data_IF_585764289475
#
_entry.id   IF_585764289475
#
_cell.length_a   1.000
_cell.length_b   1.000
_cell.length_c   1.000
_cell.angle_alpha   90.00
_cell.angle_beta   90.00
_cell.angle_gamma   90.00
#
_symmetry.space_group_name_H-M   'P 1'
#
loop_
_entity.id
_entity.type
_entity.pdbx_description
1 polymer ?
#
# COMPACT_ATOMS: atom_id res chain seq x y z
N UNK A 1 3.20 18.42 -18.02
CA UNK A 1 2.64 17.30 -17.70
C UNK A 1 3.12 17.03 -16.36
N UNK A 2 2.19 17.08 -15.15
CA UNK A 2 3.24 16.46 -14.16
C UNK A 2 4.30 15.44 -14.10
N UNK A 3 5.93 15.74 -13.48
CA UNK A 3 6.27 15.01 -13.32
C UNK A 3 6.14 13.63 -12.59
N UNK A 4 6.01 12.06 -13.33
CA UNK A 4 5.51 11.21 -12.42
C UNK A 4 6.75 10.66 -11.52
N UNK A 5 7.99 10.77 -11.96
CA UNK A 5 8.70 10.36 -11.58
C UNK A 5 10.14 11.40 -10.79
N UNK A 6 10.46 11.22 -9.81
CA UNK A 6 11.85 12.15 -9.22
C UNK A 6 13.25 11.35 -9.57
N UNK A 7 13.92 12.00 -10.41
CA UNK A 7 15.62 11.15 -10.70
C UNK A 7 16.32 10.96 -9.48
N UNK A 8 15.87 12.45 -8.57
CA UNK A 8 16.43 12.09 -6.71
C UNK A 8 16.35 11.31 -6.49
N UNK A 9 15.22 10.33 -6.44
CA UNK A 9 14.32 9.26 -5.51
C UNK A 9 14.89 7.88 -6.15
N UNK A 10 15.94 7.72 -6.80
CA UNK A 10 16.62 6.77 -7.33
C UNK A 10 15.70 5.61 -7.70
N UNK A 11 15.88 4.83 -7.26
CA UNK A 11 14.90 3.35 -7.15
C UNK A 11 13.94 3.14 -6.42
N UNK A 12 13.62 4.43 -5.80
CA UNK A 12 12.28 4.19 -4.62
C UNK A 12 11.49 4.62 -5.60
N UNK A 13 10.97 5.36 -6.68
CA UNK A 13 9.90 5.15 -8.04
C UNK A 13 9.70 3.75 -7.98
N UNK A 14 11.12 3.19 -8.89
CA UNK A 14 10.95 1.85 -9.05
C UNK A 14 10.15 0.78 -8.09
N UNK A 15 10.71 0.73 -7.02
CA UNK A 15 9.81 -0.03 -5.28
C UNK A 15 8.52 0.10 -4.98
N UNK A 16 8.35 1.67 -5.57
CA UNK A 16 6.89 2.01 -5.27
C UNK A 16 5.80 1.51 -6.70
N UNK A 17 5.94 1.57 -8.02
CA UNK A 17 5.51 1.12 -9.03
C UNK A 17 5.18 -0.64 -8.59
N UNK A 18 6.72 -1.34 -8.37
CA UNK A 18 6.45 -2.56 -8.07
C UNK A 18 5.03 -2.84 -6.74
N UNK A 19 5.27 -2.04 -5.77
CA UNK A 19 3.93 -2.24 -4.37
C UNK A 19 3.24 -2.12 -4.87
N UNK A 20 3.08 -1.36 -6.17
CA UNK A 20 1.55 -0.63 -6.46
C UNK A 20 0.68 -1.81 -7.57
N UNK A 21 1.45 -2.03 -8.21
CA UNK A 21 1.47 -3.32 -9.20
C UNK A 21 0.70 -4.66 -8.41
N UNK A 22 2.06 -5.30 -7.50
CA UNK A 22 1.59 -6.44 -6.37
C UNK A 22 0.26 -5.91 -5.46
N UNK A 23 0.03 -4.65 -5.11
CA UNK A 23 -1.25 -4.23 -4.66
C UNK A 23 -2.84 -4.46 -5.09
N UNK A 24 -2.48 -4.28 -6.95
CA UNK A 24 -3.36 -4.56 -7.62
C UNK A 24 -4.00 -6.04 -8.14
N UNK A 25 -2.44 -6.80 -8.05
CA UNK A 25 -2.65 -8.16 -8.10
C UNK A 25 -3.44 -8.77 -6.66
N UNK A 26 -3.17 -8.63 -5.69
CA UNK A 26 -3.57 -8.74 -4.60
C UNK A 26 -5.33 -8.45 -4.04
N UNK A 27 -5.57 -7.77 -4.88
CA UNK A 27 -6.53 -7.23 -5.25
C UNK A 27 -7.71 -7.84 -6.38
N UNK A 28 -6.93 -8.21 -7.25
CA UNK A 28 -7.69 -9.18 -8.14
C UNK A 28 -7.82 -10.01 -7.49
N UNK A 29 -6.96 -11.23 -6.86
CA UNK A 29 -6.63 -12.44 -6.06
C UNK A 29 -8.02 -12.31 -5.41
N UNK A 30 -8.62 -11.12 -4.45
CA UNK A 30 -9.39 -11.10 -3.90
C UNK A 30 -10.61 -11.19 -4.29
N UNK A 31 -11.02 -10.38 -5.33
CA UNK A 31 -11.88 -10.27 -6.00
C UNK A 31 -12.68 -11.39 -6.82
N UNK A 32 -11.21 -12.21 -7.28
CA UNK A 32 -11.78 -13.69 -7.56
C UNK A 32 -12.45 -14.53 -6.51
N UNK A 33 -11.74 -14.12 -5.19
CA UNK A 33 -12.03 -15.22 -3.98
C UNK A 33 -13.52 -14.69 -3.77
N UNK A 34 -14.14 -13.56 -3.77
CA UNK A 34 -15.50 -12.99 -3.44
C UNK A 34 -15.96 -14.10 -4.77
N UNK A 35 -16.17 -13.77 -6.29
CA UNK A 35 -17.24 -14.02 -7.40
C UNK A 35 -17.05 -15.58 -7.37
N UNK A 36 -15.77 -16.31 -7.06
CA UNK A 36 -15.89 -17.69 -7.18
C UNK A 36 -16.28 -18.66 -5.84
N UNK A 37 -15.77 -17.85 -4.43
CA UNK A 37 -15.45 -18.79 -3.34
C UNK A 37 -14.26 -19.21 -2.98
N UNK A 38 -14.11 -19.80 -1.74
CA UNK A 38 -13.14 -20.21 -1.10
C UNK A 38 -12.36 -21.69 -1.87
N UNK A 39 -11.95 -21.30 -2.91
CA UNK A 39 -11.25 -22.76 -3.79
C UNK A 39 -10.01 -22.92 -3.24
N UNK A 40 -9.48 -24.07 -3.43
CA UNK A 40 -8.16 -23.97 -2.93
C UNK A 40 -7.20 -23.24 -3.88
N UNK A 41 -7.10 -23.31 -5.10
CA UNK A 41 -6.71 -22.37 -6.61
C UNK A 41 -7.03 -20.76 -5.82
N UNK A 42 -7.81 -20.59 -5.31
CA UNK A 42 -8.11 -18.70 -5.13
C UNK A 42 -7.46 -18.64 -3.61
N UNK A 43 -7.66 -19.77 -2.94
CA UNK A 43 -6.68 -19.36 -1.20
C UNK A 43 -5.08 -19.48 -1.80
N UNK A 44 -4.34 -20.16 -2.49
CA UNK A 44 -3.34 -20.49 -2.92
C UNK A 44 -2.84 -19.02 -3.75
N UNK A 45 -3.76 -18.44 -4.66
CA UNK A 45 -3.54 -17.66 -5.51
C UNK A 45 -3.58 -16.24 -4.41
N UNK A 46 -4.64 -16.25 -3.33
CA UNK A 46 -4.27 -14.62 -2.62
C UNK A 46 -3.23 -15.07 -1.78
N UNK A 47 -2.87 -16.04 -1.59
CA UNK A 47 -1.66 -16.29 -0.32
C UNK A 47 -0.17 -15.98 -0.87
N UNK A 48 -0.18 -16.41 -2.53
CA UNK A 48 0.96 -15.79 -3.03
C UNK A 48 1.10 -14.21 -3.68
N UNK A 49 -0.35 -13.50 -3.79
CA UNK A 49 -0.04 -12.19 -4.29
C UNK A 49 -0.02 -11.35 -2.84
N UNK A 50 -0.46 -11.88 -1.98
CA UNK A 50 -0.98 -11.09 -0.45
C UNK A 50 0.90 -11.47 -0.05
N UNK A 51 1.64 -12.50 -0.21
CA UNK A 51 2.98 -12.50 0.10
C UNK A 51 4.07 -11.43 -0.97
N UNK A 52 3.68 -11.40 -1.79
CA UNK A 52 4.70 -10.56 -3.09
C UNK A 52 4.37 -9.25 -2.64
N UNK A 53 2.88 -8.67 -2.88
CA UNK A 53 2.48 -7.48 -2.07
C UNK A 53 3.46 -6.96 -0.39
N UNK A 54 3.66 -7.90 0.75
CA UNK A 54 4.27 -7.29 1.85
C UNK A 54 5.43 -7.53 1.40
N UNK A 55 6.35 -8.40 0.30
CA UNK A 55 7.95 -8.22 0.06
C UNK A 55 7.95 -6.97 -0.69
N UNK A 56 7.39 -6.36 -1.41
CA UNK A 56 7.68 -5.20 -2.30
C UNK A 56 7.02 -4.06 -1.08
N UNK A 57 6.00 -4.04 -0.47
CA UNK A 57 6.37 -2.83 0.51
C UNK A 57 7.57 -2.67 1.30
N UNK A 58 7.84 -4.02 2.01
CA UNK A 58 8.92 -3.84 2.63
C UNK A 58 10.06 -3.37 1.71
N UNK A 59 10.21 -3.85 1.04
CA UNK A 59 11.67 -3.13 0.31
C UNK A 59 11.32 -1.79 0.21
N UNK A 60 10.10 -1.36 -0.52
CA UNK A 60 9.65 -0.01 -0.68
C UNK A 60 10.43 1.06 0.85
N UNK A 61 9.50 0.72 1.78
CA UNK A 61 9.46 1.30 3.41
C UNK A 61 11.15 1.62 3.25
N UNK A 62 11.89 0.34 3.19
CA UNK A 62 12.90 0.12 3.75
C UNK A 62 14.17 1.22 3.27
N UNK A 63 14.26 1.28 1.37
CA UNK A 63 13.98 2.61 0.62
C UNK A 63 13.61 3.47 1.07
N UNK A 64 12.68 3.89 1.31
CA UNK A 64 11.91 5.08 1.65
C UNK A 64 12.98 5.44 3.22
N UNK A 65 12.99 4.71 4.19
CA UNK A 65 13.76 4.86 5.37
C UNK A 65 15.49 5.72 5.10
N UNK A 66 15.81 4.31 4.44
CA UNK A 66 17.38 4.97 4.01
C UNK A 66 17.48 6.47 3.27
N UNK A 67 16.64 7.13 2.29
CA UNK A 67 16.18 8.07 1.61
C UNK A 67 16.26 9.40 2.94
N UNK A 68 15.10 8.67 3.56
CA UNK A 68 14.83 9.60 4.71
C UNK A 68 16.16 10.45 5.65
N UNK A 69 17.32 9.04 6.01
CA UNK A 69 18.26 9.18 6.40
C UNK A 69 19.49 9.87 5.60
N UNK A 70 19.39 9.41 4.63
CA UNK A 70 20.23 10.24 3.88
C UNK A 70 19.60 11.76 3.33
N UNK A 71 19.06 12.53 3.76
CA UNK A 71 18.29 13.75 3.90
C UNK A 71 17.86 14.07 2.36
N UNK A 72 17.42 13.10 1.65
CA UNK A 72 17.11 12.97 0.23
C UNK A 72 15.17 13.43 0.18
N UNK A 73 14.91 12.70 1.55
CA UNK A 73 13.56 12.81 1.80
C UNK A 73 13.60 13.89 2.55
N UNK A 74 12.96 14.76 2.82
CA UNK A 74 12.21 15.60 4.14
C UNK A 74 10.68 14.91 4.26
N UNK A 75 10.72 15.60 5.55
CA UNK A 75 9.63 14.85 6.45
C UNK A 75 9.08 16.30 6.89
N UNK A 76 7.61 16.51 6.98
CA UNK A 76 7.63 17.57 7.40
C UNK A 76 7.75 17.47 9.26
N UNK A 77 8.32 18.54 9.46
CA UNK A 77 8.24 19.06 10.72
C UNK A 77 6.74 19.15 11.76
N UNK A 78 7.01 17.96 12.55
CA UNK A 78 5.50 18.00 13.70
C UNK A 78 6.29 19.28 14.40
N UNK A 79 5.61 20.12 13.87
CA UNK A 79 5.84 21.33 14.85
C UNK A 79 4.41 22.38 15.66
N UNK A 80 4.09 21.57 17.02
CA UNK A 80 3.40 22.05 17.73
C UNK A 80 1.36 21.89 16.98
N UNK A 81 1.39 21.54 18.29
CA UNK A 81 -0.21 20.60 18.36
C UNK A 81 -0.82 19.37 17.90
N UNK A 82 -1.30 18.53 18.92
CA UNK A 82 -2.04 17.11 18.83
C UNK A 82 -3.67 17.75 18.01
N UNK A 83 -3.92 18.02 16.73
CA UNK A 83 -5.17 18.28 16.10
C UNK A 83 -4.76 18.57 14.73
N UNK A 84 -5.36 17.30 14.07
CA UNK A 84 -5.05 17.62 12.56
C UNK A 84 -3.85 17.49 11.60
N UNK A 85 -3.35 16.30 11.68
CA UNK A 85 -2.17 15.93 10.98
C UNK A 85 -2.56 15.38 9.30
N UNK A 86 -3.42 15.75 9.10
CA UNK A 86 -4.07 15.51 7.60
C UNK A 86 -3.51 16.28 7.16
N UNK A 87 -2.34 15.56 5.49
CA UNK A 87 -2.04 16.23 4.55
C UNK A 87 0.22 16.59 4.45
N UNK A 88 0.64 16.44 5.15
CA UNK A 88 1.94 16.66 5.19
C UNK A 88 2.83 15.94 4.77
N UNK A 89 2.91 15.86 3.44
CA UNK A 89 3.38 14.93 2.54
C UNK A 89 5.05 14.81 2.32
N UNK A 90 5.34 13.65 2.08
CA UNK A 90 7.06 13.66 2.58
C UNK A 90 7.34 14.18 0.85
N UNK A 91 8.51 15.21 1.29
CA UNK A 91 8.99 15.60 -0.34
C UNK A 91 10.55 15.45 -0.33
N UNK A 92 10.67 15.43 -2.14
CA UNK A 92 12.43 15.11 -2.26
C UNK A 92 13.19 16.68 -1.63
N UNK A 93 13.77 16.76 -1.02
CA UNK A 93 14.57 17.73 -0.41
C UNK A 93 15.46 18.74 -1.91
N UNK A 94 15.47 17.80 -3.16
CA UNK A 94 16.42 18.40 -3.83
C UNK A 94 15.25 19.21 -4.79
N UNK A 95 14.16 18.91 -5.21
CA UNK A 95 13.31 19.57 -6.11
C UNK A 95 11.91 19.74 -5.54
N UNK A 96 11.37 19.47 -4.36
CA UNK A 96 9.81 19.70 -3.59
C UNK A 96 9.10 18.79 -3.93
N UNK A 97 9.61 17.25 -5.20
CA UNK A 97 8.39 16.80 -5.32
C UNK A 97 8.16 15.74 -4.46
N UNK A 98 6.53 15.99 -4.52
CA UNK A 98 5.43 14.46 -3.62
C UNK A 98 6.10 13.17 -3.57
N UNK A 99 6.91 13.07 -2.59
CA UNK A 99 7.25 11.37 -2.26
C UNK A 99 5.70 10.77 -2.24
N UNK A 100 5.46 9.53 -3.54
CA UNK A 100 4.07 9.07 -3.54
C UNK A 100 4.02 7.92 -2.30
N UNK A 101 2.74 7.89 -1.41
CA UNK A 101 2.82 6.66 -0.55
C UNK A 101 1.92 5.95 -1.18
N UNK A 102 2.00 4.98 -0.13
CA UNK A 102 1.46 3.73 -0.52
C UNK A 102 -0.10 3.77 0.33
N UNK A 103 -0.66 3.71 -0.29
CA UNK A 103 -2.44 3.73 0.31
C UNK A 103 -3.51 2.49 -0.14
N UNK A 104 -4.61 1.88 0.88
CA UNK A 104 -4.75 0.77 0.65
C UNK A 104 -6.59 1.06 0.46
N UNK A 105 -7.22 1.88 -0.29
CA UNK A 105 -8.32 2.35 0.15
C UNK A 105 -9.62 1.15 0.04
N UNK A 106 -9.30 0.00 -0.42
CA UNK A 106 -10.24 -1.12 -0.64
C UNK A 106 -10.10 -1.92 -0.09
N UNK A 107 -9.11 -1.83 1.83
CA UNK A 107 -9.16 -2.21 2.37
C UNK A 107 -9.75 -1.94 3.67
N UNK A 108 -10.41 -2.37 4.27
CA UNK A 108 -10.87 -2.18 5.87
C UNK A 108 -10.90 -2.93 6.62
N UNK A 109 -10.41 -2.87 8.26
CA UNK A 109 -10.62 -3.84 9.33
C UNK A 109 -12.22 -3.51 9.62
N UNK A 110 -12.43 -4.75 9.68
CA UNK A 110 -14.48 -4.98 10.22
C UNK A 110 -14.22 -4.93 11.79
N UNK A 111 -15.14 -4.80 12.19
CA UNK A 111 -15.40 -4.70 13.95
C UNK A 111 -15.24 -6.23 14.21
N UNK A 112 -15.29 -7.51 13.57
CA UNK A 112 -14.92 -8.84 13.79
C UNK A 112 -12.70 -8.63 13.91
N UNK A 113 -12.31 -7.78 13.58
CA UNK A 113 -11.05 -8.23 13.13
C UNK A 113 -10.92 -8.70 12.27
N UNK A 114 -11.46 -9.04 11.22
CA UNK A 114 -11.30 -9.24 10.01
C UNK A 114 -10.79 -8.52 9.07
N UNK A 115 -10.14 -8.60 7.85
CA UNK A 115 -10.17 -7.61 6.76
C UNK A 115 -11.13 -7.67 5.93
N UNK A 116 -11.98 -6.66 5.78
CA UNK A 116 -13.08 -6.27 4.41
C UNK A 116 -12.24 -5.64 3.48
N UNK A 117 -12.66 -6.35 1.93
CA UNK A 117 -12.21 -5.91 0.95
C UNK A 117 -13.14 -5.72 0.03
N UNK A 118 -13.65 -4.20 -0.29
CA UNK A 118 -14.37 -3.02 -1.05
C UNK A 118 -15.63 -3.95 -0.30
N UNK A 119 -15.77 -3.35 1.20
CA UNK A 119 -17.15 -3.86 2.25
C UNK A 119 -16.97 -5.46 2.41
N UNK A 120 -17.21 -6.25 1.26
CA UNK A 120 -16.83 -7.82 1.20
C UNK A 120 -15.77 -8.52 2.71
N UNK A 121 -16.30 -9.05 3.49
CA UNK A 121 -15.32 -9.20 4.95
C UNK A 121 -14.99 -10.88 4.18
N UNK A 122 -13.35 -11.56 4.34
CA UNK A 122 -12.93 -12.37 3.76
C UNK A 122 -12.44 -13.11 5.03
N UNK A 123 -12.49 -14.30 5.05
CA UNK A 123 -12.43 -15.65 6.33
C UNK A 123 -12.05 -16.34 5.31
N UNK A 124 -11.08 -17.39 6.02
CA UNK A 124 -10.76 -18.60 5.55
C UNK A 124 -11.95 -19.50 5.24
N UNK A 125 -12.75 -19.68 5.70
CA UNK A 125 -13.59 -20.41 5.71
C UNK A 125 -14.91 -19.77 5.46
N UNK A 126 -15.10 -18.43 4.96
CA UNK A 126 -16.43 -17.68 4.46
C UNK A 126 -16.06 -16.26 3.64
N UNK A 127 -16.90 -16.03 2.51
CA UNK A 127 -16.49 -14.80 2.38
C UNK A 127 -18.19 -14.48 2.67
N UNK A 128 -17.96 -13.54 3.16
CA UNK A 128 -19.37 -12.96 3.83
C UNK A 128 -19.29 -11.62 3.23
N UNK A 129 -20.69 -11.49 2.35
CA UNK A 129 -20.85 -10.05 1.58
C UNK A 129 -21.92 -9.45 2.83
N UNK A 130 -21.31 -7.68 2.30
CA UNK A 130 -22.45 -6.88 3.30
C UNK A 130 -23.68 -7.04 3.81
N UNK A 131 -24.49 -6.98 4.28
CA UNK A 131 -25.86 -7.18 4.41
C UNK A 131 -26.65 -5.99 3.49
#
# INVERSE_FOLDING_TARGET
>A
MPREFCEHLGDYSHNWIRAEAAYKAMGAAAGKLIAEGPTDDCLDLMEVTLRDWQFEVKHMRERFVVLVKCGVIELPSQGGDEEDTADTEACCAACGFEVPRLTWPDWKSCDTGSPAFRGTELNRNTVTAPA
#
